data_IF_009717192651
#
_entry.id   IF_009717192651
#
_cell.length_a   1.000
_cell.length_b   1.000
_cell.length_c   1.000
_cell.angle_alpha   90.00
_cell.angle_beta   90.00
_cell.angle_gamma   90.00
#
_symmetry.space_group_name_H-M   'P 1'
#
loop_
_entity.id
_entity.type
_entity.pdbx_description
1 polymer ?
#
# COMPACT_ATOMS: atom_id res chain seq x y z
N UNK A 1 32.28 15.05 11.35
CA UNK A 1 31.44 15.10 12.67
C UNK A 1 30.67 13.88 12.97
N UNK A 2 30.64 13.61 14.09
CA UNK A 2 29.21 11.84 14.39
C UNK A 2 28.26 12.90 14.49
N UNK A 3 27.19 12.60 13.66
CA UNK A 3 25.75 13.48 13.59
C UNK A 3 25.24 12.69 15.09
N UNK A 4 24.75 14.23 15.97
CA UNK A 4 24.17 13.76 17.49
C UNK A 4 22.98 12.72 17.30
N UNK A 5 23.38 11.52 18.73
CA UNK A 5 22.34 10.28 18.41
C UNK A 5 21.06 10.90 19.23
N UNK A 6 20.32 10.92 18.81
CA UNK A 6 18.73 10.46 19.60
C UNK A 6 17.81 9.97 20.02
N UNK A 7 18.18 8.65 19.39
CA UNK A 7 17.24 7.70 19.71
C UNK A 7 18.27 6.06 19.92
N UNK A 8 17.51 5.68 20.91
CA UNK A 8 18.09 3.78 21.59
C UNK A 8 17.35 3.15 20.73
N UNK A 9 18.53 2.20 20.57
CA UNK A 9 17.83 0.79 19.17
C UNK A 9 16.85 0.90 19.72
N UNK A 10 16.02 0.60 21.24
CA UNK A 10 14.96 0.60 21.89
C UNK A 10 13.70 1.17 21.17
N UNK A 11 13.91 2.38 21.25
CA UNK A 11 12.89 3.69 20.69
C UNK A 11 12.71 3.46 19.03
N UNK A 12 13.81 2.87 18.24
CA UNK A 12 13.43 2.78 17.23
C UNK A 12 12.36 1.71 16.65
N UNK A 13 12.89 0.35 17.44
CA UNK A 13 12.03 -0.95 17.51
C UNK A 13 10.40 -0.53 17.82
N UNK A 14 10.39 0.01 18.73
CA UNK A 14 9.06 0.29 19.58
C UNK A 14 8.30 1.21 18.79
N UNK A 15 9.26 2.25 18.12
CA UNK A 15 8.54 2.93 16.64
C UNK A 15 7.96 2.45 15.95
N UNK A 16 8.92 1.29 15.27
CA UNK A 16 8.97 0.76 14.18
C UNK A 16 7.27 -0.04 14.54
N UNK A 17 6.94 -0.51 15.45
CA UNK A 17 6.04 -1.15 16.31
C UNK A 17 4.68 -1.02 15.40
N UNK A 18 4.66 0.24 15.47
CA UNK A 18 3.37 1.25 14.23
C UNK A 18 3.27 0.92 13.19
N UNK A 19 4.41 0.10 12.44
CA UNK A 19 3.35 -0.50 11.18
C UNK A 19 3.09 -1.89 11.46
N UNK A 20 2.80 -2.81 12.98
CA UNK A 20 2.25 -3.53 12.55
C UNK A 20 0.43 -3.44 13.16
N UNK A 21 0.67 -2.21 13.79
CA UNK A 21 -0.90 -1.61 13.89
C UNK A 21 -1.71 -1.67 12.39
N UNK A 22 -1.10 -0.94 11.90
CA UNK A 22 -1.23 -0.28 10.38
C UNK A 22 -1.31 -1.12 9.49
N UNK A 23 -0.25 -2.48 9.54
CA UNK A 23 -0.80 -3.27 8.56
C UNK A 23 -1.55 -4.81 8.98
N UNK A 24 -2.04 -4.56 9.93
CA UNK A 24 -3.02 -5.84 11.09
C UNK A 24 -4.66 -4.97 9.95
N UNK A 25 -4.94 -3.56 9.93
CA UNK A 25 -5.67 -3.17 9.57
C UNK A 25 -5.60 -2.93 8.02
N UNK A 26 -4.40 -2.93 7.17
CA UNK A 26 -4.17 -2.73 6.04
C UNK A 26 -4.16 -4.15 5.03
N UNK A 27 -3.60 -4.81 5.80
CA UNK A 27 -3.79 -6.55 5.10
C UNK A 27 -4.61 -7.19 5.37
N UNK A 28 -5.81 -7.28 6.65
CA UNK A 28 -7.03 -7.88 6.61
C UNK A 28 -7.95 -7.29 5.89
N UNK A 29 -8.18 -5.70 5.32
CA UNK A 29 -8.85 -5.60 4.64
C UNK A 29 -8.69 -5.55 3.24
N UNK A 30 -7.57 -5.53 2.83
CA UNK A 30 -6.96 -5.57 1.48
C UNK A 30 -7.30 -7.23 0.85
N UNK A 31 -6.80 -7.76 1.61
CA UNK A 31 -6.71 -9.45 1.16
C UNK A 31 -8.05 -9.86 1.55
N UNK A 32 -9.37 -9.52 2.51
CA UNK A 32 -10.46 -10.60 2.96
C UNK A 32 -11.49 -9.58 3.17
N UNK A 33 -11.78 -8.23 3.16
CA UNK A 33 -12.74 -7.74 3.10
C UNK A 33 -13.97 -8.33 2.05
N UNK A 34 -13.17 -8.14 1.12
CA UNK A 34 -14.62 -8.55 0.02
C UNK A 34 -14.69 -9.86 0.02
N UNK A 35 -13.95 -10.93 0.25
CA UNK A 35 -14.72 -12.32 0.67
C UNK A 35 -15.43 -12.63 1.71
N UNK A 36 -15.04 -11.59 2.66
CA UNK A 36 -16.09 -11.94 4.01
C UNK A 36 -17.27 -11.03 3.47
N UNK A 37 -17.52 -10.21 2.50
CA UNK A 37 -18.82 -9.19 2.24
C UNK A 37 -19.48 -10.26 1.32
N UNK A 38 -18.61 -11.01 0.35
CA UNK A 38 -19.48 -11.32 -0.40
C UNK A 38 -19.91 -13.29 0.07
N UNK A 39 -18.91 -13.80 0.17
CA UNK A 39 -19.21 -15.22 0.71
C UNK A 39 -19.91 -15.30 1.86
N UNK A 40 -19.57 -14.41 3.15
CA UNK A 40 -19.84 -14.49 4.52
C UNK A 40 -21.39 -13.49 4.55
N UNK A 41 -21.49 -12.50 4.05
CA UNK A 41 -22.60 -11.49 4.50
C UNK A 41 -23.26 -11.82 3.29
N UNK A 42 -22.96 -11.96 2.43
CA UNK A 42 -23.87 -12.41 0.67
C UNK A 42 -23.97 -11.40 0.04
N UNK A 43 -23.17 -10.22 0.15
CA UNK A 43 -22.97 -8.90 -0.75
C UNK A 43 -22.85 -8.47 -1.79
N UNK A 44 -22.97 -7.97 -3.25
CA UNK A 44 -23.14 -7.98 -4.57
C UNK A 44 -21.45 -7.40 -4.63
N UNK A 45 -20.56 -8.18 -5.19
CA UNK A 45 -19.12 -7.70 -5.46
C UNK A 45 -18.72 -6.24 -5.92
N UNK A 46 -19.44 -6.56 -7.56
CA UNK A 46 -19.68 -4.77 -7.66
C UNK A 46 -20.20 -3.84 -7.14
N UNK A 47 -21.20 -4.13 -6.18
CA UNK A 47 -21.58 -2.58 -5.53
C UNK A 47 -20.30 -2.69 -4.34
N UNK A 48 -19.77 -3.47 -3.71
CA UNK A 48 -19.00 -3.35 -2.78
C UNK A 48 -17.83 -3.22 -3.38
N UNK A 49 -17.47 -3.30 -4.21
CA UNK A 49 -16.20 -2.81 -4.62
C UNK A 49 -16.56 -1.12 -5.39
N UNK A 50 -17.56 -0.78 -6.05
CA UNK A 50 -17.67 0.37 -5.75
C UNK A 50 -17.86 1.75 -4.88
N UNK A 51 -18.54 0.67 -3.29
CA UNK A 51 -18.31 1.68 -2.41
C UNK A 51 -16.86 1.54 -2.13
N UNK A 52 -16.20 1.17 -1.56
CA UNK A 52 -14.97 0.99 -1.63
C UNK A 52 -13.69 1.81 -2.30
N UNK A 53 -14.26 2.37 -3.65
CA UNK A 53 -13.63 3.33 -4.63
C UNK A 53 -14.08 4.62 -4.34
N UNK A 54 -15.39 5.05 -4.04
CA UNK A 54 -15.77 6.01 -3.40
C UNK A 54 -15.08 6.39 -2.10
N UNK A 55 -14.92 5.80 -0.93
CA UNK A 55 -14.40 5.88 -0.14
C UNK A 55 -12.96 5.94 -0.16
N UNK A 56 -11.81 5.34 -0.68
CA UNK A 56 -10.64 5.81 -1.06
C UNK A 56 -10.97 7.38 -1.60
N UNK A 57 -11.61 7.85 -2.40
CA UNK A 57 -11.62 9.06 -3.02
C UNK A 57 -11.38 10.18 -1.62
N UNK A 58 -12.67 9.83 -0.91
CA UNK A 58 -12.64 10.43 0.70
C UNK A 58 -11.12 10.22 1.09
N UNK A 59 -10.52 8.91 1.82
CA UNK A 59 -9.56 9.29 1.94
C UNK A 59 -8.29 9.61 1.23
N UNK A 60 -8.38 10.22 -0.03
CA UNK A 60 -7.58 11.26 -0.58
C UNK A 60 -7.63 12.32 -0.43
N UNK A 61 -8.89 13.01 -0.04
CA UNK A 61 -9.29 14.45 0.35
C UNK A 61 -8.81 14.35 1.75
N UNK A 62 -8.95 13.15 2.53
CA UNK A 62 -8.90 13.58 3.86
C UNK A 62 -7.32 13.64 4.26
N UNK A 63 -6.69 13.27 3.67
CA UNK A 63 -4.98 13.40 3.80
C UNK A 63 -4.28 14.66 3.93
N UNK A 64 -5.24 15.83 2.88
CA UNK A 64 -4.54 17.32 3.17
C UNK A 64 -5.24 17.89 4.31
N UNK A 65 -6.59 17.66 4.72
CA UNK A 65 -7.12 17.98 5.73
C UNK A 65 -6.61 17.42 7.20
N UNK A 66 -6.06 16.71 7.67
CA UNK A 66 -5.40 15.80 8.85
C UNK A 66 -4.38 16.61 8.88
N UNK A 67 -3.57 16.19 7.45
CA UNK A 67 -1.82 16.78 7.73
C UNK A 67 -1.87 18.20 8.29
N UNK A 68 -2.62 19.16 7.76
CA UNK A 68 -3.10 20.93 8.57
C UNK A 68 -3.26 20.54 10.14
N UNK A 69 -4.16 19.37 10.29
CA UNK A 69 -4.90 20.02 11.94
C UNK A 69 -3.39 18.83 12.45
N UNK A 70 -2.37 18.45 12.29
CA UNK A 70 -1.34 17.50 13.06
C UNK A 70 -0.45 19.07 12.99
N UNK A 71 -0.28 19.70 12.24
CA UNK A 71 0.52 20.89 12.07
C UNK A 71 0.31 21.95 13.17
N UNK A 72 -1.20 21.99 13.29
CA UNK A 72 -1.91 22.96 14.30
C UNK A 72 -1.29 22.60 15.62
N UNK A 73 -1.69 21.35 16.02
CA UNK A 73 -1.56 20.87 17.14
C UNK A 73 -0.66 21.20 17.74
N UNK A 74 -1.33 21.62 19.23
CA UNK A 74 0.23 21.93 20.21
C UNK A 74 -0.55 21.15 21.64
N UNK A 75 0.08 20.23 22.08
CA UNK A 75 -0.02 19.15 23.14
C UNK A 75 0.80 18.88 24.10
N UNK A 76 0.60 18.85 25.49
CA UNK A 76 1.84 18.12 26.64
C UNK A 76 2.71 16.71 25.97
N UNK A 77 1.59 15.70 24.91
CA UNK A 77 2.15 15.08 24.54
C UNK A 77 2.98 15.06 23.52
N UNK A 78 2.77 16.64 22.46
CA UNK A 78 3.53 17.37 21.06
C UNK A 78 2.76 17.11 19.95
N UNK A 79 2.50 16.98 18.75
CA UNK A 79 2.10 17.40 17.84
C UNK A 79 1.18 16.24 17.06
N UNK A 80 1.87 15.08 16.82
CA UNK A 80 1.93 13.97 16.06
C UNK A 80 1.14 12.93 17.11
N UNK A 81 1.80 12.74 18.27
CA UNK A 81 1.61 11.93 19.30
C UNK A 81 0.16 11.09 19.23
N UNK A 82 -0.40 12.31 19.74
CA UNK A 82 -1.97 12.53 20.27
C UNK A 82 -2.88 12.28 19.29
N UNK A 83 -2.37 12.13 17.97
CA UNK A 83 -3.35 11.67 16.60
C UNK A 83 -3.17 10.50 16.37
N UNK A 84 -1.89 10.01 16.54
CA UNK A 84 -1.47 8.57 16.29
C UNK A 84 -1.99 7.59 17.66
N UNK A 85 -2.56 8.00 18.92
CA UNK A 85 -2.82 7.09 20.02
C UNK A 85 -3.96 7.20 19.76
N UNK A 86 -4.81 8.34 19.46
CA UNK A 86 -6.20 8.45 19.68
C UNK A 86 -7.25 7.94 18.67
N UNK A 87 -6.60 8.51 17.47
CA UNK A 87 -6.95 8.15 15.99
C UNK A 87 -6.81 6.30 16.09
N UNK A 88 -5.90 5.75 16.78
CA UNK A 88 -5.60 4.25 16.39
C UNK A 88 -7.48 3.62 17.47
N UNK A 89 -7.63 4.28 18.50
CA UNK A 89 -8.89 3.56 18.89
C UNK A 89 -9.96 3.91 17.96
N UNK A 90 -10.20 4.70 17.14
CA UNK A 90 -11.01 5.16 16.37
C UNK A 90 -10.97 3.81 15.39
N UNK A 91 -9.57 3.53 14.56
CA UNK A 91 -9.34 2.60 13.77
C UNK A 91 -9.98 1.15 14.41
N UNK A 92 -9.79 0.89 15.92
CA UNK A 92 -9.69 -0.56 16.08
C UNK A 92 -11.26 -0.59 16.27
N UNK A 93 -12.23 0.36 16.54
CA UNK A 93 -13.50 0.38 17.26
C UNK A 93 -14.03 -0.13 15.20
N UNK A 94 -13.33 0.94 14.54
CA UNK A 94 -14.34 0.99 12.77
C UNK A 94 -14.04 -0.48 12.23
N UNK A 95 -12.86 -0.89 12.38
CA UNK A 95 -12.17 -2.58 12.28
C UNK A 95 -13.28 -3.38 12.36
N UNK A 96 -13.43 -3.43 13.78
CA UNK A 96 -14.58 -4.26 14.50
C UNK A 96 -15.48 -4.05 13.82
N UNK A 97 -16.50 -2.75 13.85
CA UNK A 97 -17.48 -2.99 13.12
C UNK A 97 -17.87 -3.30 11.39
N UNK A 98 -16.62 -3.28 10.81
CA UNK A 98 -16.64 -3.86 9.29
C UNK A 98 -16.99 -4.84 9.51
N UNK A 99 -16.35 -6.17 10.72
CA UNK A 99 -16.33 -7.75 10.52
C UNK A 99 -17.61 -7.91 11.95
N UNK A 100 -18.84 -6.64 11.87
CA UNK A 100 -19.64 -6.74 12.99
C UNK A 100 -20.82 -6.26 12.59
N UNK A 101 -21.14 -7.03 11.02
CA UNK A 101 -22.39 -6.58 9.90
C UNK A 101 -23.43 -7.52 10.34
N UNK A 102 -24.64 -7.07 11.52
CA UNK A 102 -25.64 -8.48 11.30
C UNK A 102 -25.83 -9.15 10.13
N UNK A 103 -26.23 -10.08 10.44
CA UNK A 103 -26.44 -10.81 8.89
C UNK A 103 -27.82 -11.12 8.38
N UNK A 104 -28.64 -10.52 9.83
CA UNK A 104 -30.42 -10.64 9.37
C UNK A 104 -30.57 -9.37 9.11
N UNK A 105 -29.72 -8.41 9.03
CA UNK A 105 -30.02 -7.06 8.55
C UNK A 105 -30.53 -6.92 6.50
N UNK A 106 -31.11 -6.36 6.07
CA UNK A 106 -31.44 -6.06 4.84
C UNK A 106 -30.23 -5.44 4.27
N UNK A 107 -30.10 -6.27 2.98
CA UNK A 107 -28.62 -5.59 2.22
C UNK A 107 -28.50 -4.32 2.05
N UNK A 108 -29.50 -3.33 1.93
CA UNK A 108 -29.50 -1.89 1.15
C UNK A 108 -28.84 -1.31 3.05
N UNK A 109 -28.91 -2.26 4.06
CA UNK A 109 -28.56 -1.50 5.16
C UNK A 109 -27.01 -1.92 5.95
N UNK A 110 -27.25 -3.23 5.14
CA UNK A 110 -25.50 -4.25 5.55
C UNK A 110 -24.49 -3.08 4.42
N UNK A 111 -25.12 -2.61 3.11
CA UNK A 111 -24.17 -1.69 2.68
C UNK A 111 -24.17 -0.39 2.92
N UNK A 112 -25.10 0.07 3.61
CA UNK A 112 -24.96 1.39 4.15
C UNK A 112 -23.78 1.57 5.51
N UNK A 113 -24.20 0.31 6.38
CA UNK A 113 -23.36 0.10 7.37
C UNK A 113 -21.91 0.00 7.28
N UNK A 114 -21.24 -1.17 6.36
CA UNK A 114 -20.11 -1.45 5.60
C UNK A 114 -19.47 0.28 4.81
N UNK A 115 -20.10 0.95 4.34
CA UNK A 115 -19.72 2.27 3.65
C UNK A 115 -19.45 2.83 4.76
N UNK A 116 -19.78 2.87 5.62
CA UNK A 116 -19.87 4.31 7.11
C UNK A 116 -18.59 3.62 7.81
N UNK A 117 -18.87 2.60 8.38
CA UNK A 117 -18.00 2.17 8.60
C UNK A 117 -15.92 1.52 7.76
N UNK A 118 -16.78 1.61 6.78
CA UNK A 118 -15.04 1.36 5.88
C UNK A 118 -14.81 2.97 5.90
N UNK A 119 -15.65 3.70 5.62
CA UNK A 119 -15.03 5.07 5.07
C UNK A 119 -14.76 5.88 6.18
N UNK A 120 -14.72 5.49 7.67
CA UNK A 120 -14.69 6.37 8.90
C UNK A 120 -13.45 5.89 9.38
N UNK A 121 -13.30 4.03 8.67
CA UNK A 121 -11.86 3.76 9.20
C UNK A 121 -10.64 4.64 8.34
N UNK A 122 -11.08 4.21 6.86
CA UNK A 122 -10.14 4.57 5.89
C UNK A 122 -9.72 6.42 5.92
N UNK A 123 -10.78 7.02 5.54
CA UNK A 123 -10.82 8.39 5.44
C UNK A 123 -10.84 8.81 6.72
N UNK A 124 -10.60 8.87 8.09
CA UNK A 124 -10.72 9.36 9.11
C UNK A 124 -9.56 9.27 10.12
N UNK A 125 -9.79 7.98 10.78
CA UNK A 125 -9.14 7.60 11.98
C UNK A 125 -7.46 7.21 11.41
N UNK A 126 -7.66 6.05 10.18
CA UNK A 126 -6.66 5.27 9.63
C UNK A 126 -6.06 6.68 9.28
N UNK A 127 -6.47 7.17 8.30
CA UNK A 127 -5.53 8.70 7.59
C UNK A 127 -4.86 9.20 8.48
N UNK A 128 -5.46 9.80 9.73
CA UNK A 128 -5.22 10.91 10.68
C UNK A 128 -4.23 10.05 11.50
N UNK A 129 -4.17 8.92 11.70
CA UNK A 129 -3.28 7.87 12.84
C UNK A 129 -1.64 7.71 11.56
N UNK A 130 -1.94 7.48 10.44
CA UNK A 130 -0.90 7.08 9.16
C UNK A 130 -0.26 8.55 9.14
N UNK A 131 -0.81 9.65 9.14
CA UNK A 131 -0.30 10.98 8.57
C UNK A 131 0.76 11.12 9.69
N UNK A 132 0.20 10.96 11.17
CA UNK A 132 0.75 11.90 11.99
C UNK A 132 1.98 10.25 12.86
N UNK A 133 1.83 9.00 12.17
CA UNK A 133 2.97 8.49 12.09
C UNK A 133 4.22 8.77 11.15
N UNK A 134 4.12 8.79 10.40
CA UNK A 134 4.57 9.80 9.29
C UNK A 134 5.64 11.02 9.74
N UNK A 135 4.72 11.95 10.26
CA UNK A 135 5.42 13.07 10.25
C UNK A 135 6.17 12.52 11.16
N UNK A 136 5.80 11.65 12.56
CA UNK A 136 6.69 11.44 13.33
C UNK A 136 7.88 11.17 13.10
N UNK A 137 8.44 10.54 12.55
CA UNK A 137 9.31 10.84 12.14
C UNK A 137 10.74 11.76 11.79
N UNK A 138 9.99 12.83 11.40
CA UNK A 138 10.87 14.20 11.77
C UNK A 138 11.13 14.83 12.83
N UNK A 139 9.83 14.90 13.54
CA UNK A 139 9.48 15.55 15.25
C UNK A 139 10.65 14.47 16.16
N UNK A 140 11.01 13.45 16.12
CA UNK A 140 11.58 12.23 16.89
C UNK A 140 13.27 12.79 17.14
N UNK A 141 13.96 12.99 15.57
CA UNK A 141 15.63 13.04 15.34
C UNK A 141 15.46 13.88 14.27
N UNK A 142 16.99 14.79 14.63
CA UNK A 142 16.93 14.93 13.25
C UNK A 142 18.77 14.36 12.69
N UNK A 143 18.65 13.09 13.03
CA UNK A 143 19.95 12.43 12.33
C UNK A 143 19.28 11.52 11.10
N UNK A 144 19.90 11.73 10.19
CA UNK A 144 19.28 11.21 8.37
C UNK A 144 19.91 9.67 8.91
N UNK A 145 20.82 9.31 9.56
CA UNK A 145 21.14 7.80 10.01
C UNK A 145 20.23 7.35 10.48
N UNK A 146 19.29 7.49 11.53
CA UNK A 146 18.58 7.49 12.40
C UNK A 146 16.80 7.20 11.27
N UNK A 147 16.93 7.73 10.55
CA UNK A 147 15.68 8.59 10.10
C UNK A 147 15.48 7.07 9.00
N UNK A 148 16.67 6.77 8.49
CA UNK A 148 17.14 5.35 7.46
C UNK A 148 16.28 4.41 8.20
N UNK A 149 17.26 4.58 9.15
CA UNK A 149 17.21 2.90 9.99
C UNK A 149 15.66 2.81 10.71
N UNK A 150 15.10 3.95 11.11
CA UNK A 150 13.35 3.53 11.46
C UNK A 150 12.62 3.54 10.35
N UNK A 151 13.22 4.07 9.26
CA UNK A 151 12.60 3.14 7.68
C UNK A 151 12.51 1.85 7.53
N UNK A 152 13.67 1.62 7.73
CA UNK A 152 13.96 -0.15 7.61
C UNK A 152 13.53 -1.24 8.87
N UNK A 153 13.45 -0.34 9.83
CA UNK A 153 12.76 -1.42 10.73
C UNK A 153 11.45 -1.00 10.59
N UNK A 154 11.22 0.23 10.53
CA UNK A 154 8.69 -0.17 9.78
C UNK A 154 8.80 -0.87 8.99
N UNK A 155 9.26 -0.94 7.43
CA UNK A 155 9.03 -1.90 6.41
C UNK A 155 9.19 -3.19 6.91
N UNK A 156 10.33 -3.73 7.88
CA UNK A 156 10.22 -5.43 8.77
C UNK A 156 9.25 -5.68 8.97
N UNK A 157 8.82 -4.58 9.21
CA UNK A 157 7.35 -4.73 10.61
C UNK A 157 5.99 -4.96 9.35
N UNK A 158 6.08 -4.10 8.61
CA UNK A 158 4.97 -4.01 7.88
C UNK A 158 4.82 -5.22 7.10
N UNK A 159 5.86 -5.42 6.06
CA UNK A 159 5.70 -6.95 5.37
C UNK A 159 5.66 -8.27 5.99
N UNK A 160 6.16 -8.11 7.38
CA UNK A 160 6.30 -9.70 8.52
C UNK A 160 5.09 -9.58 9.19
N UNK A 161 4.09 -8.30 8.94
CA UNK A 161 3.17 -8.31 9.88
C UNK A 161 1.90 -8.60 8.64
N UNK A 162 2.05 -8.20 7.45
CA UNK A 162 1.42 -8.79 6.32
C UNK A 162 1.51 -9.97 5.73
N UNK A 163 2.37 -10.35 6.09
CA UNK A 163 3.37 -11.86 5.31
C UNK A 163 2.39 -12.57 6.72
N UNK A 164 1.92 -12.38 7.63
CA UNK A 164 1.85 -13.26 9.08
C UNK A 164 0.37 -13.18 8.94
N UNK A 165 -0.69 -11.96 8.56
CA UNK A 165 -2.41 -11.85 8.99
C UNK A 165 -2.36 -12.65 7.25
N UNK A 166 -1.99 -12.71 6.45
CA UNK A 166 -2.52 -13.43 5.04
C UNK A 166 -2.20 -14.97 5.27
N UNK A 167 -1.09 -15.40 5.76
CA UNK A 167 -0.85 -16.73 5.93
C UNK A 167 -1.71 -17.20 7.28
N UNK A 168 -2.17 -16.64 8.15
CA UNK A 168 -3.09 -17.28 9.23
C UNK A 168 -4.20 -16.95 9.06
N UNK A 169 -4.93 -15.79 9.13
CA UNK A 169 -6.42 -15.44 9.05
C UNK A 169 -7.20 -16.34 8.72
N UNK A 170 -7.14 -17.31 7.05
CA UNK A 170 -8.11 -18.20 6.87
C UNK A 170 -7.92 -19.20 7.92
N UNK A 171 -6.68 -19.68 8.12
CA UNK A 171 -6.99 -21.23 9.49
C UNK A 171 -7.19 -20.38 10.45
N UNK A 172 -7.15 -19.33 11.04
CA UNK A 172 -7.80 -19.17 12.32
C UNK A 172 -8.88 -18.92 12.23
N UNK A 173 -9.83 -18.21 11.20
CA UNK A 173 -10.90 -18.12 10.84
C UNK A 173 -11.59 -19.53 11.33
N UNK A 174 -10.99 -20.47 10.10
CA UNK A 174 -11.65 -22.22 10.29
C UNK A 174 -11.29 -22.96 11.91
N UNK A 175 -10.13 -22.76 12.51
CA UNK A 175 -10.23 -23.38 14.23
C UNK A 175 -11.36 -22.82 14.82
N UNK A 176 -11.73 -21.26 14.65
CA UNK A 176 -13.05 -21.05 15.06
C UNK A 176 -14.43 -21.33 14.68
N UNK A 177 -14.78 -22.28 13.82
CA UNK A 177 -15.26 -22.73 13.26
C UNK A 177 -15.92 -22.54 11.94
N UNK A 178 -15.24 -21.17 11.02
CA UNK A 178 -16.09 -20.30 10.56
C UNK A 178 -17.21 -19.42 10.73
N UNK A 179 -17.44 -18.89 9.42
CA UNK A 179 -18.89 -17.92 9.14
C UNK A 179 -18.63 -16.79 10.37
N UNK A 180 -19.68 -15.53 9.85
CA UNK A 180 -19.38 -14.41 10.60
C UNK A 180 -18.93 -14.08 11.84
N UNK A 181 -19.22 -15.16 12.82
CA UNK A 181 -18.68 -15.33 14.16
C UNK A 181 -17.41 -15.08 14.63
N UNK A 182 -16.55 -16.47 13.28
CA UNK A 182 -15.60 -16.37 13.44
C UNK A 182 -14.49 -15.20 12.94
N UNK A 183 -14.92 -14.80 12.03
CA UNK A 183 -14.40 -13.58 11.37
C UNK A 183 -14.33 -12.24 12.37
N UNK A 184 -15.51 -11.97 13.31
CA UNK A 184 -15.48 -10.95 14.04
C UNK A 184 -14.26 -11.60 15.34
N UNK A 185 -14.50 -12.52 15.21
CA UNK A 185 -13.42 -13.14 16.92
C UNK A 185 -12.29 -12.63 16.49
N UNK A 186 -11.49 -12.82 15.05
CA UNK A 186 -10.37 -12.53 14.50
C UNK A 186 -9.87 -11.38 14.67
N UNK A 187 -11.03 -10.11 13.20
CA UNK A 187 -11.08 -8.92 13.48
C UNK A 187 -11.17 -8.18 15.09
N UNK A 188 -11.99 -8.80 15.78
CA UNK A 188 -11.59 -8.42 17.46
C UNK A 188 -9.59 -8.45 18.06
N UNK A 189 -9.55 -9.58 17.47
CA UNK A 189 -8.73 -9.95 18.39
C UNK A 189 -7.16 -8.95 17.32
N UNK A 190 -7.15 -8.87 16.37
CA UNK A 190 -6.70 -7.92 15.31
C UNK A 190 -6.46 -6.62 15.76
N UNK A 191 -7.75 -6.17 16.72
CA UNK A 191 -8.21 -4.58 16.12
C UNK A 191 -7.22 -4.64 17.77
N UNK A 192 -7.21 -5.37 18.95
CA UNK A 192 -6.56 -5.40 20.12
C UNK A 192 -4.79 -5.66 19.77
N UNK A 193 -4.97 -6.29 19.28
CA UNK A 193 -3.22 -6.21 18.69
C UNK A 193 -2.98 -5.53 18.27
N UNK A 194 -3.34 -4.04 17.44
CA UNK A 194 -3.17 -2.91 16.90
C UNK A 194 -3.39 -1.96 17.94
N UNK A 195 -3.82 -2.06 18.62
CA UNK A 195 -4.16 -1.12 19.89
C UNK A 195 -2.93 -0.91 20.78
N UNK A 196 -2.50 -2.25 20.82
CA UNK A 196 -1.44 -2.66 21.94
C UNK A 196 0.36 -2.01 21.40
N UNK A 197 0.10 -2.70 20.25
CA UNK A 197 1.11 -2.18 19.25
C UNK A 197 1.38 -0.98 18.68
N UNK A 198 0.43 0.09 18.24
CA UNK A 198 0.11 1.44 18.09
C UNK A 198 0.66 2.22 19.88
N UNK A 199 -0.03 1.67 20.84
CA UNK A 199 0.28 2.40 22.18
C UNK A 199 1.83 2.00 22.61
N UNK A 200 2.38 1.09 22.20
CA UNK A 200 3.60 1.02 22.44
C UNK A 200 4.57 1.63 21.44
N UNK A 201 4.09 1.95 20.52
CA UNK A 201 5.32 2.84 19.32
C UNK A 201 4.59 4.33 20.14
N UNK A 202 3.86 4.67 19.73
CA UNK A 202 3.53 5.92 20.17
C UNK A 202 4.27 6.32 22.24
N UNK A 203 3.89 5.56 22.98
CA UNK A 203 4.95 5.29 24.34
C UNK A 203 6.51 5.52 24.19
N UNK A 204 7.09 4.86 23.09
CA UNK A 204 7.98 4.49 22.88
C UNK A 204 9.33 5.34 22.37
N UNK A 205 8.69 6.50 21.86
CA UNK A 205 9.57 8.16 21.51
C UNK A 205 8.99 8.56 22.20
N UNK A 206 9.65 10.05 22.20
CA UNK A 206 8.87 11.46 22.62
C UNK A 206 9.83 12.59 21.58
N UNK A 207 8.64 13.35 21.19
CA UNK A 207 9.00 14.48 20.20
C UNK A 207 9.99 15.41 20.73
N UNK A 208 10.59 15.68 19.98
CA UNK A 208 12.04 17.22 20.09
C UNK A 208 10.80 18.12 20.08
N UNK A 209 11.56 19.05 21.06
CA UNK A 209 10.27 20.21 21.33
C UNK A 209 10.73 21.43 20.46
N UNK A 210 9.97 22.23 20.01
CA UNK A 210 10.37 22.96 18.76
C UNK A 210 11.29 24.00 18.85
N UNK A 211 11.91 23.98 20.31
CA UNK A 211 13.06 25.06 20.45
C UNK A 211 14.26 24.13 19.59
N UNK A 212 14.79 22.96 20.05
CA UNK A 212 15.57 21.39 19.36
C UNK A 212 14.62 21.28 17.82
N UNK A 213 13.84 21.24 17.62
CA UNK A 213 13.95 21.98 15.97
C UNK A 213 14.12 22.87 14.73
N UNK A 214 14.33 23.37 15.90
CA UNK A 214 14.61 25.18 15.14
C UNK A 214 16.05 25.51 15.06
N UNK A 215 16.62 25.03 16.34
CA UNK A 215 18.04 24.79 16.09
C UNK A 215 18.91 24.45 14.86
N UNK A 216 19.53 25.11 14.67
CA UNK A 216 20.21 24.64 13.31
C UNK A 216 19.52 24.35 11.74
N UNK A 217 18.14 24.98 11.95
CA UNK A 217 17.69 25.55 10.27
C UNK A 217 18.61 26.92 9.98
N UNK A 218 19.47 27.20 8.95
CA UNK A 218 19.64 27.88 8.31
C UNK A 218 18.31 28.13 7.59
N UNK A 219 18.00 29.22 7.20
CA UNK A 219 16.88 29.86 6.84
C UNK A 219 17.12 29.15 5.43
N UNK A 220 16.23 28.19 4.74
CA UNK A 220 16.13 27.39 4.05
C UNK A 220 15.25 28.45 3.06
N UNK A 221 15.74 28.85 1.87
CA UNK A 221 14.91 29.26 0.57
C UNK A 221 13.94 29.74 1.11
N UNK A 222 12.74 30.88 1.04
CA UNK A 222 12.00 31.25 1.37
C UNK A 222 11.29 30.58 -0.41
N UNK A 223 10.53 29.23 0.12
CA UNK A 223 9.75 28.25 -0.98
C UNK A 223 8.66 29.61 -1.59
N UNK A 224 9.05 30.00 -2.86
CA UNK A 224 8.18 30.71 -3.41
C UNK A 224 7.15 30.00 -3.53
N UNK A 225 5.63 31.02 -2.65
CA UNK A 225 4.35 30.45 -2.95
C UNK A 225 3.96 30.20 -4.50
N UNK A 226 3.68 29.06 -4.73
CA UNK A 226 3.19 28.98 -6.05
C UNK A 226 1.74 29.00 -5.94
N UNK A 227 0.81 29.14 -6.86
CA UNK A 227 -0.39 29.16 -6.98
C UNK A 227 -0.25 27.10 -7.69
N UNK A 228 -1.35 26.48 -6.46
CA UNK A 228 -1.32 25.21 -6.88
C UNK A 228 -1.56 25.04 -8.15
N UNK A 229 -1.92 25.69 -8.74
CA UNK A 229 -3.10 25.52 -10.59
C UNK A 229 -1.89 25.77 -10.76
N UNK A 230 -0.97 26.87 -10.73
CA UNK A 230 0.57 26.34 -11.81
C UNK A 230 1.05 25.55 -11.73
N UNK A 231 1.17 25.10 -10.56
CA UNK A 231 2.34 23.69 -9.62
C UNK A 231 1.57 22.53 -10.43
N UNK A 232 0.02 22.45 -10.41
CA UNK A 232 -0.56 21.61 -11.26
C UNK A 232 -0.13 21.71 -12.93
N UNK A 233 -0.35 22.75 -13.70
CA UNK A 233 0.08 22.63 -14.52
C UNK A 233 1.48 22.35 -15.13
N UNK A 234 2.32 22.70 -14.44
CA UNK A 234 3.31 22.33 -14.52
C UNK A 234 4.00 20.61 -14.82
N UNK A 235 3.40 20.09 -13.80
CA UNK A 235 3.32 18.70 -13.63
C UNK A 235 2.73 17.61 -14.85
N UNK A 236 1.42 18.18 -14.90
CA UNK A 236 0.41 17.76 -16.40
C UNK A 236 1.50 17.84 -17.62
N UNK A 237 2.27 18.79 -18.00
CA UNK A 237 3.38 19.16 -19.03
C UNK A 237 4.64 18.10 -19.11
N UNK A 238 5.04 17.74 -18.07
CA UNK A 238 6.08 16.95 -17.57
C UNK A 238 5.81 15.33 -17.81
N UNK A 239 6.46 14.99 -19.05
CA UNK A 239 6.01 13.67 -19.81
C UNK A 239 6.40 12.65 -19.08
N UNK A 240 7.62 12.59 -18.07
CA UNK A 240 8.21 11.75 -17.10
C UNK A 240 7.54 11.72 -16.03
N UNK A 241 6.45 12.76 -15.49
CA UNK A 241 5.64 12.67 -14.07
C UNK A 241 4.35 12.11 -14.67
N UNK A 242 3.73 12.18 -15.79
CA UNK A 242 2.58 11.59 -16.03
C UNK A 242 3.07 9.78 -16.25
N UNK A 243 4.22 9.20 -16.97
CA UNK A 243 5.06 7.92 -17.24
C UNK A 243 5.17 7.44 -15.61
N UNK A 244 5.57 8.20 -14.17
CA UNK A 244 5.26 7.65 -13.12
C UNK A 244 3.71 7.79 -12.39
N UNK A 245 3.03 8.83 -13.00
CA UNK A 245 1.56 8.21 -12.23
C UNK A 245 1.25 7.06 -13.27
N UNK A 246 1.32 6.81 -14.50
CA UNK A 246 0.73 6.07 -15.27
C UNK A 246 1.26 4.53 -14.80
N UNK A 247 2.93 4.23 -14.21
CA UNK A 247 2.87 3.11 -13.51
C UNK A 247 2.38 2.98 -12.41
N UNK A 248 2.42 4.11 -11.43
CA UNK A 248 1.61 3.81 -9.83
C UNK A 248 0.39 3.13 -10.36
N UNK A 249 -0.39 4.18 -11.02
CA UNK A 249 -2.15 3.52 -11.35
C UNK A 249 -2.40 1.66 -11.67
N UNK A 250 -1.18 1.75 -12.79
CA UNK A 250 -0.96 0.13 -13.21
C UNK A 250 -0.45 -0.98 -11.95
N UNK A 251 0.48 -0.37 -11.29
CA UNK A 251 0.98 -0.77 -10.05
C UNK A 251 -0.18 -1.36 -8.81
N UNK A 252 -1.26 -0.31 -8.69
CA UNK A 252 -2.40 -0.31 -8.09
C UNK A 252 -3.24 -0.80 -8.51
N UNK A 253 -3.60 -1.18 -9.83
CA UNK A 253 -4.85 -2.11 -10.28
C UNK A 253 -3.73 -3.96 -10.45
N UNK A 254 -2.99 -4.05 -10.68
CA UNK A 254 -2.15 -5.23 -10.50
C UNK A 254 -2.34 -5.70 -9.25
N UNK A 255 -1.98 -4.89 -8.03
CA UNK A 255 -2.50 -5.31 -6.76
C UNK A 255 -3.73 -5.74 -6.44
N UNK A 256 -4.56 -4.59 -6.84
CA UNK A 256 -5.80 -5.07 -6.68
C UNK A 256 -6.31 -6.24 -7.35
N UNK A 257 -6.06 -6.97 -8.58
CA UNK A 257 -6.13 -8.14 -8.94
C UNK A 257 -5.17 -9.55 -8.34
N UNK A 258 -4.35 -9.32 -8.03
CA UNK A 258 -3.78 -9.95 -6.73
C UNK A 258 -4.80 -10.36 -5.92
N UNK A 259 -5.14 -9.00 -4.89
CA UNK A 259 -6.05 -9.29 -3.90
C UNK A 259 -7.23 -10.20 -4.26
N UNK A 260 -7.79 -10.55 -5.37
CA UNK A 260 -8.63 -10.98 -6.12
C UNK A 260 -8.57 -12.78 -6.06
N UNK A 261 -6.57 -12.96 -5.88
CA UNK A 261 -5.90 -14.39 -5.43
C UNK A 261 -7.08 -15.31 -4.74
N UNK A 262 -7.47 -14.94 -3.95
CA UNK A 262 -8.26 -15.53 -2.61
C UNK A 262 -9.61 -16.89 -3.27
N UNK A 263 -9.67 -15.90 -4.56
CA UNK A 263 -11.15 -16.48 -5.42
C UNK A 263 -10.63 -17.59 -5.98
N UNK A 264 -9.44 -17.09 -6.61
CA UNK A 264 -8.82 -18.04 -7.92
C UNK A 264 -8.42 -19.10 -6.85
N UNK A 265 -7.72 -19.21 -5.73
CA UNK A 265 -7.52 -20.42 -4.83
C UNK A 265 -8.58 -21.31 -4.55
N UNK A 266 -9.66 -20.48 -3.65
CA UNK A 266 -10.44 -21.31 -3.41
C UNK A 266 -11.31 -22.04 -4.56
N UNK A 267 -12.05 -21.46 -5.48
CA UNK A 267 -12.91 -21.96 -6.60
C UNK A 267 -11.89 -22.40 -7.84
N UNK A 268 -10.93 -22.40 -8.14
CA UNK A 268 -9.91 -22.84 -8.80
C UNK A 268 -9.03 -24.23 -8.79
N UNK A 269 -7.95 -24.07 -7.48
CA UNK A 269 -7.06 -24.61 -6.86
C UNK A 269 -7.80 -25.32 -5.99
N UNK A 270 -9.25 -25.03 -5.10
CA UNK A 270 -9.86 -26.00 -4.55
C UNK A 270 -9.42 -25.79 -2.83
N UNK A 271 -8.82 -24.64 -2.38
CA UNK A 271 -8.42 -24.39 -1.08
C UNK A 271 -8.00 -22.96 -0.98
N UNK A 272 -8.66 -21.91 -0.66
CA UNK A 272 -8.25 -20.49 0.03
C UNK A 272 -6.79 -20.79 1.21
N UNK A 273 -6.80 -21.74 1.72
CA UNK A 273 -5.70 -21.89 2.47
C UNK A 273 -4.10 -21.09 1.62
N UNK A 274 -4.23 -21.72 0.36
CA UNK A 274 -3.06 -21.54 -0.48
C UNK A 274 -2.75 -19.92 -0.41
N UNK A 275 -3.56 -19.08 -0.20
CA UNK A 275 -3.46 -17.89 -0.87
C UNK A 275 -2.29 -17.24 0.47
N UNK A 276 -2.23 -17.68 1.82
CA UNK A 276 -1.01 -17.88 2.67
C UNK A 276 0.22 -18.03 1.53
N UNK A 277 0.66 -19.21 1.72
CA UNK A 277 1.29 -20.08 0.74
C UNK A 277 1.87 -18.82 -0.72
N UNK A 278 1.19 -18.44 -1.17
CA UNK A 278 1.15 -17.50 -2.56
C UNK A 278 1.60 -15.56 -2.25
N UNK A 279 1.13 -15.29 -0.71
CA UNK A 279 1.77 -14.19 0.05
C UNK A 279 3.18 -14.39 0.49
N UNK A 280 3.46 -15.62 0.71
CA UNK A 280 5.09 -15.57 1.23
C UNK A 280 5.69 -15.76 -0.20
N UNK A 281 5.40 -16.86 -1.10
CA UNK A 281 6.48 -16.68 -2.55
C UNK A 281 6.49 -15.35 -3.25
N UNK A 282 5.15 -14.54 -2.60
CA UNK A 282 5.86 -12.84 -3.51
C UNK A 282 6.26 -12.06 -3.11
N UNK A 283 5.98 -12.18 -1.06
CA UNK A 283 6.88 -11.25 -0.06
C UNK A 283 8.09 -11.54 -0.07
N UNK A 284 8.67 -12.43 0.47
CA UNK A 284 10.04 -13.13 0.44
C UNK A 284 10.79 -12.60 -0.20
N UNK A 285 10.45 -13.06 -1.74
CA UNK A 285 11.75 -12.49 -3.07
C UNK A 285 11.42 -11.04 -3.12
N UNK A 286 10.51 -10.78 -2.70
CA UNK A 286 10.30 -9.04 -2.78
C UNK A 286 11.16 -8.15 -1.81
N UNK A 287 11.60 -8.51 -0.75
CA UNK A 287 12.18 -8.16 0.57
C UNK A 287 13.32 -8.29 -0.05
N UNK A 288 13.61 -9.59 -0.58
CA UNK A 288 15.63 -10.11 -0.40
C UNK A 288 15.73 -9.39 -1.89
N UNK A 289 14.81 -8.70 -2.58
CA UNK A 289 15.37 -7.85 -3.77
C UNK A 289 15.37 -6.64 -3.49
N UNK A 290 14.40 -6.05 -2.40
CA UNK A 290 14.66 -4.72 -1.95
C UNK A 290 16.02 -4.24 -1.45
N UNK A 291 16.19 -5.57 -0.83
CA UNK A 291 17.91 -5.42 0.23
C UNK A 291 18.69 -5.10 -0.88
N UNK A 292 18.74 -5.73 -1.86
CA UNK A 292 19.81 -6.01 -3.06
C UNK A 292 19.49 -4.65 -3.90
N UNK A 293 18.79 -3.68 -4.26
CA UNK A 293 18.68 -2.89 -5.01
C UNK A 293 19.49 -1.62 -4.58
N UNK A 294 19.58 -1.24 -3.71
CA UNK A 294 20.79 -0.09 -3.34
C UNK A 294 22.26 -0.60 -4.24
N UNK A 295 22.66 -1.89 -3.37
CA UNK A 295 23.78 -2.58 -3.94
C UNK A 295 24.05 -2.52 -5.90
N UNK A 296 22.47 -3.00 -6.71
CA UNK A 296 22.79 -3.28 -7.57
C UNK A 296 22.36 -1.86 -8.38
N UNK A 297 21.43 -0.83 -7.99
CA UNK A 297 21.63 0.53 -8.48
C UNK A 297 23.22 1.45 -8.52
N UNK A 298 24.00 1.20 -7.70
CA UNK A 298 25.24 1.56 -7.10
C UNK A 298 26.16 0.99 -8.35
N UNK A 299 26.03 -0.28 -8.12
CA UNK A 299 26.80 -1.27 -9.73
C UNK A 299 26.50 -1.03 -10.91
N UNK A 300 25.18 -0.32 -11.62
CA UNK A 300 25.10 -0.20 -12.66
C UNK A 300 24.82 1.41 -12.66
N UNK A 301 25.19 1.77 -12.52
CA UNK A 301 25.55 3.38 -12.25
C UNK A 301 23.84 4.08 -12.80
N UNK A 302 22.88 3.99 -11.79
CA UNK A 302 21.74 4.21 -11.92
C UNK A 302 20.41 3.25 -11.79
N UNK A 303 19.44 4.03 -11.88
CA UNK A 303 17.71 2.98 -11.57
C UNK A 303 17.79 2.55 -13.04
N UNK A 304 17.27 3.53 -13.86
CA UNK A 304 16.83 2.99 -15.10
C UNK A 304 16.64 1.33 -15.67
N UNK A 305 18.41 0.64 -16.03
CA UNK A 305 18.79 0.09 -16.46
C UNK A 305 18.17 -1.57 -15.78
N UNK A 306 18.40 -1.00 -14.05
CA UNK A 306 17.72 -2.12 -13.22
C UNK A 306 16.33 -2.27 -13.39
N UNK A 307 16.10 -1.23 -13.06
CA UNK A 307 14.12 -1.31 -13.06
C UNK A 307 13.52 -1.92 -14.80
N UNK A 308 14.13 -1.71 -15.81
CA UNK A 308 13.80 -2.44 -17.08
C UNK A 308 14.20 -3.92 -16.94
N UNK A 309 15.56 -4.53 -16.90
CA UNK A 309 15.73 -5.79 -16.52
C UNK A 309 15.15 -6.09 -15.06
N UNK A 310 14.68 -5.50 -14.35
CA UNK A 310 13.75 -6.39 -13.20
C UNK A 310 12.73 -6.21 -13.80
N UNK A 311 12.08 -5.65 -13.88
CA UNK A 311 10.43 -5.88 -14.64
C UNK A 311 10.27 -6.67 -16.11
N UNK A 312 11.59 -6.64 -16.30
CA UNK A 312 11.61 -8.03 -17.86
C UNK A 312 11.11 -9.76 -16.79
N UNK A 313 12.46 -9.72 -16.20
CA UNK A 313 12.52 -10.52 -15.39
C UNK A 313 10.92 -10.98 -14.82
N UNK A 314 10.25 -9.98 -14.28
CA UNK A 314 9.07 -9.97 -13.58
C UNK A 314 7.91 -10.37 -14.62
N UNK A 315 8.45 -9.62 -15.90
CA UNK A 315 6.64 -10.50 -16.64
C UNK A 315 7.14 -11.88 -17.70
N UNK A 316 8.64 -12.32 -17.47
CA UNK A 316 9.11 -13.09 -17.94
C UNK A 316 7.85 -14.51 -16.48
N UNK A 317 8.60 -14.06 -15.25
CA UNK A 317 7.62 -14.86 -13.96
C UNK A 317 6.24 -14.57 -14.00
N UNK A 318 5.64 -13.75 -14.69
CA UNK A 318 4.05 -13.81 -14.72
C UNK A 318 3.87 -14.54 -15.84
N UNK A 319 4.57 -14.66 -17.19
CA UNK A 319 3.89 -15.61 -18.05
C UNK A 319 4.52 -17.27 -17.35
N UNK A 320 5.23 -17.41 -16.88
CA UNK A 320 5.65 -18.43 -16.27
C UNK A 320 4.10 -18.90 -15.18
N UNK A 321 3.70 -18.14 -14.60
CA UNK A 321 2.50 -18.21 -13.75
C UNK A 321 1.18 -18.16 -14.56
N UNK A 322 1.29 -17.81 -15.86
CA UNK A 322 -0.18 -18.33 -16.58
C UNK A 322 -0.03 -19.66 -17.06
N UNK A 323 1.34 -19.66 -17.72
CA UNK A 323 1.93 -21.63 -18.30
C UNK A 323 1.37 -22.59 -16.96
N UNK A 324 2.16 -22.12 -16.09
CA UNK A 324 1.78 -23.18 -14.38
C UNK A 324 0.07 -23.12 -14.02
N UNK A 325 -0.68 -21.90 -14.40
CA UNK A 325 -2.02 -22.22 -13.96
C UNK A 325 -2.12 -22.96 -15.06
N UNK A 326 -2.33 -23.26 -16.31
CA UNK A 326 -2.99 -23.61 -17.19
C UNK A 326 -2.99 -25.15 -17.15
N UNK A 327 -1.45 -25.89 -16.42
CA UNK A 327 -0.73 -27.09 -16.27
C UNK A 327 -1.54 -27.54 -14.83
N UNK A 328 -2.01 -26.38 -14.39
CA UNK A 328 -2.69 -26.49 -12.85
C UNK A 328 -1.05 -26.91 -11.92
N UNK A 329 -0.43 -26.74 -12.16
CA UNK A 329 1.43 -26.74 -11.21
C UNK A 329 1.41 -26.08 -10.28
N UNK A 330 0.80 -25.93 -8.72
CA UNK A 330 0.85 -25.19 -7.79
C UNK A 330 2.09 -24.68 -7.43
N UNK A 331 3.17 -26.37 -7.85
CA UNK A 331 5.20 -25.60 -7.34
C UNK A 331 5.42 -25.00 -8.03
N UNK A 332 5.17 -24.90 -9.77
CA UNK A 332 5.32 -24.21 -10.71
C UNK A 332 4.87 -22.83 -10.32
N UNK A 333 4.12 -22.56 -10.22
CA UNK A 333 3.42 -21.10 -10.05
C UNK A 333 3.62 -20.67 -8.64
N UNK A 334 4.06 -21.17 -7.24
CA UNK A 334 4.98 -20.83 -6.70
C UNK A 334 6.00 -19.85 -6.95
N UNK A 335 6.90 -20.86 -7.49
CA UNK A 335 8.68 -20.25 -8.46
C UNK A 335 7.94 -19.50 -9.24
N UNK A 336 7.23 -19.46 -9.80
CA UNK A 336 7.38 -17.99 -10.84
C UNK A 336 6.39 -16.94 -10.30
N UNK A 337 5.93 -17.16 -9.30
CA UNK A 337 5.46 -16.10 -8.59
C UNK A 337 6.77 -15.54 -7.74
N UNK A 338 7.46 -16.66 -7.26
CA UNK A 338 8.98 -15.60 -7.02
C UNK A 338 9.61 -15.07 -7.63
N UNK A 339 9.65 -15.68 -8.88
CA UNK A 339 10.61 -14.73 -9.74
C UNK A 339 10.46 -13.63 -10.43
N UNK A 340 8.56 -13.51 -10.56
CA UNK A 340 8.25 -12.31 -10.91
C UNK A 340 8.36 -11.28 -10.01
N UNK A 341 7.83 -11.43 -8.78
CA UNK A 341 8.14 -10.75 -7.12
C UNK A 341 9.30 -9.69 -7.34
N UNK A 342 10.76 -10.96 -7.38
CA UNK A 342 11.71 -10.68 -7.05
C UNK A 342 12.28 -9.69 -8.14
N UNK A 343 11.97 -9.67 -9.49
CA UNK A 343 12.03 -8.78 -10.56
C UNK A 343 11.64 -7.77 -10.92
N UNK A 344 10.37 -7.67 -10.03
CA UNK A 344 9.56 -6.17 -9.74
C UNK A 344 10.33 -5.26 -8.51
N UNK A 345 11.14 -6.27 -7.55
CA UNK A 345 11.57 -5.74 -6.34
C UNK A 345 11.80 -4.61 -6.58
N UNK A 346 12.63 -3.88 -7.48
CA UNK A 346 13.89 -2.96 -8.10
C UNK A 346 12.79 -1.44 -8.10
N UNK A 347 11.94 -1.67 -8.56
CA UNK A 347 10.75 -0.62 -9.18
C UNK A 347 10.53 0.08 -7.80
N UNK A 348 9.79 -0.99 -6.81
CA UNK A 348 9.12 -0.80 -5.93
C UNK A 348 9.97 -0.35 -4.79
N UNK A 349 11.29 -0.23 -4.86
CA UNK A 349 12.38 0.64 -3.84
C UNK A 349 12.88 1.54 -4.25
N UNK A 350 12.98 1.86 -5.51
CA UNK A 350 13.12 3.34 -6.50
C UNK A 350 12.35 4.20 -6.40
N UNK A 351 10.78 3.96 -6.56
CA UNK A 351 10.03 4.87 -6.99
C UNK A 351 9.99 6.36 -6.23
N UNK A 352 10.27 6.26 -5.08
CA UNK A 352 10.39 7.58 -4.29
C UNK A 352 11.83 8.15 -5.26
N UNK A 353 13.26 8.01 -5.44
CA UNK A 353 13.72 8.27 -5.99
C UNK A 353 13.29 8.88 -7.26
N UNK A 354 12.85 7.95 -8.36
CA UNK A 354 12.52 8.31 -9.18
C UNK A 354 11.50 9.42 -9.49
N UNK A 355 10.53 9.85 -8.53
CA UNK A 355 9.59 10.63 -8.08
C UNK A 355 10.68 12.33 -8.00
N UNK A 356 11.47 12.26 -7.34
CA UNK A 356 12.48 12.96 -6.83
C UNK A 356 13.54 13.10 -8.10
N UNK A 357 13.82 12.20 -8.88
CA UNK A 357 14.99 12.53 -10.25
C UNK A 357 13.81 13.01 -11.16
N UNK A 358 12.32 13.13 -11.20
CA UNK A 358 11.47 13.68 -12.10
C UNK A 358 11.38 15.21 -11.62
N UNK A 359 11.28 15.27 -10.13
CA UNK A 359 11.59 17.03 -9.62
C UNK A 359 12.30 17.72 -10.26
N UNK A 360 13.74 16.72 -9.85
CA UNK A 360 14.94 17.27 -10.69
C UNK A 360 14.86 17.59 -11.88
N UNK A 361 14.43 16.59 -12.77
CA UNK A 361 14.10 17.48 -14.33
C UNK A 361 13.26 18.68 -14.27
N UNK A 362 11.81 18.68 -13.36
CA UNK A 362 11.27 20.01 -13.44
C UNK A 362 11.52 21.13 -13.14
N UNK A 363 12.84 21.06 -12.43
CA UNK A 363 13.58 22.67 -11.79
C UNK A 363 14.37 22.90 -12.70
N UNK A 364 14.90 22.02 -13.69
CA UNK A 364 16.11 22.26 -14.81
C UNK A 364 15.29 22.68 -15.73
N UNK A 365 14.39 22.14 -16.10
CA UNK A 365 13.25 22.75 -17.42
C UNK A 365 12.43 23.60 -17.14
N UNK A 366 12.27 24.39 -15.85
CA UNK A 366 10.89 25.08 -15.47
C UNK A 366 11.27 26.56 -14.48
N UNK A 367 13.23 26.05 -13.71
CA UNK A 367 13.28 26.97 -12.85
C UNK A 367 12.67 26.67 -11.54
N UNK A 368 11.28 26.09 -11.23
CA UNK A 368 10.64 26.01 -10.33
C UNK A 368 10.89 24.45 -9.82
N UNK A 369 10.57 24.28 -8.09
CA UNK A 369 10.73 23.52 -7.43
C UNK A 369 9.33 23.22 -7.17
N UNK A 370 8.51 21.60 -7.30
CA UNK A 370 7.50 21.47 -7.37
C UNK A 370 7.25 20.29 -6.49
N UNK A 371 8.18 19.68 -5.55
CA UNK A 371 8.38 18.54 -4.99
C UNK A 371 7.44 18.33 -4.22
N UNK A 372 7.15 19.21 -2.99
CA UNK A 372 5.58 18.54 -2.14
C UNK A 372 4.53 18.40 -3.20
N UNK A 373 3.87 18.94 -4.39
CA UNK A 373 3.04 18.88 -5.23
C UNK A 373 3.06 17.39 -6.18
N UNK A 374 4.28 17.55 -6.45
CA UNK A 374 4.53 15.93 -6.97
C UNK A 374 4.36 14.57 -6.15
N UNK A 375 4.85 14.92 -5.14
CA UNK A 375 4.93 13.64 -4.35
C UNK A 375 3.56 13.45 -3.36
N UNK A 376 2.18 14.11 -3.56
CA UNK A 376 0.89 14.78 -3.27
C UNK A 376 0.29 14.53 -4.20
N UNK A 377 0.57 14.17 -5.32
CA UNK A 377 -0.19 14.04 -6.59
C UNK A 377 -0.45 12.64 -6.28
N UNK A 378 0.80 12.11 -6.20
CA UNK A 378 1.59 10.54 -6.36
C UNK A 378 0.75 9.86 -5.35
N UNK A 379 0.36 10.09 -3.80
CA UNK A 379 -0.03 9.69 -2.98
C UNK A 379 -1.98 9.46 -3.60
N UNK A 380 -2.18 10.75 -3.45
CA UNK A 380 -3.21 10.56 -4.19
C UNK A 380 -3.78 9.79 -5.35
N UNK A 381 -3.09 9.70 -6.23
CA UNK A 381 -3.15 9.28 -7.91
C UNK A 381 -3.04 7.41 -7.33
N UNK A 382 -2.19 7.37 -6.16
CA UNK A 382 -1.97 5.71 -5.40
C UNK A 382 -3.04 5.29 -4.82
N UNK A 383 -4.24 6.22 -3.56
CA UNK A 383 -5.19 6.02 -3.14
C UNK A 383 -6.33 5.41 -4.37
N UNK A 384 -6.83 6.45 -5.25
CA UNK A 384 -7.90 6.54 -6.06
C UNK A 384 -7.80 5.19 -7.06
N UNK A 385 -6.03 5.21 -7.26
CA UNK A 385 -5.61 4.11 -8.53
C UNK A 385 -6.15 2.13 -7.53
N UNK A 386 -5.71 2.70 -6.20
CA UNK A 386 -5.91 1.38 -5.66
C UNK A 386 -7.81 1.15 -5.31
N UNK A 387 -8.37 1.97 -4.97
CA UNK A 387 -9.97 2.00 -5.23
C UNK A 387 -10.77 1.72 -6.46
N UNK A 388 -10.24 1.91 -7.68
CA UNK A 388 -10.48 2.04 -8.85
C UNK A 388 -9.88 0.41 -9.64
N UNK A 389 -9.02 0.29 -9.29
CA UNK A 389 -8.73 -1.01 -8.93
C UNK A 389 -9.70 -2.07 -8.27
N UNK A 390 -10.07 -1.73 -6.36
CA UNK A 390 -10.53 -2.62 -6.26
C UNK A 390 -12.30 -3.08 -6.97
N UNK A 391 -12.61 -1.49 -7.01
CA UNK A 391 -14.21 -1.81 -8.40
C UNK A 391 -13.67 -1.93 -8.71
N UNK A 392 -13.29 -2.19 -10.32
CA UNK A 392 -12.94 -2.98 -11.71
C UNK A 392 -12.55 -4.30 -11.07
N UNK A 393 -11.84 -4.83 -10.06
CA UNK A 393 -11.77 -6.63 -9.48
C UNK A 393 -13.39 -6.70 -9.34
N UNK A 394 -14.26 -6.30 -8.15
CA UNK A 394 -15.23 -6.26 -8.16
C UNK A 394 -16.48 -6.72 -8.71
N UNK A 395 -16.42 -5.52 -10.15
CA UNK A 395 -17.40 -5.33 -11.35
C UNK A 395 -17.31 -6.78 -11.88
N UNK A 396 -15.83 -7.33 -12.42
CA UNK A 396 -15.17 -8.35 -13.24
C UNK A 396 -15.87 -9.75 -12.21
N UNK A 397 -15.76 -9.48 -11.30
CA UNK A 397 -16.07 -10.84 -10.25
C UNK A 397 -17.95 -10.98 -10.88
N UNK A 398 -18.42 -9.47 -10.07
CA UNK A 398 -20.32 -9.47 -10.10
C UNK A 398 -20.65 -9.66 -12.04
N UNK A 399 -19.65 -9.25 -12.76
CA UNK A 399 -20.26 -9.81 -14.27
C UNK A 399 -20.05 -11.39 -14.59
N UNK A 400 -18.90 -11.96 -13.82
CA UNK A 400 -18.70 -13.04 -14.87
C UNK A 400 -20.16 -14.27 -13.61
N UNK A 401 -20.94 -13.94 -13.05
CA UNK A 401 -22.18 -14.67 -12.91
C UNK A 401 -21.46 -15.48 -11.48
N UNK A 402 -20.59 -14.83 -10.77
CA UNK A 402 -20.29 -15.28 -9.79
C UNK A 402 -21.04 -15.59 -8.76
N UNK A 403 -21.45 -16.89 -7.96
CA UNK A 403 -22.69 -17.15 -6.91
C UNK A 403 -21.88 -17.69 -5.92
N UNK A 404 -22.46 -17.21 -4.64
CA UNK A 404 -21.63 -16.86 -3.47
C UNK A 404 -21.62 -18.71 -2.85
N UNK A 405 -20.26 -18.60 -2.00
CA UNK A 405 -20.35 -20.11 -1.51
C UNK A 405 -20.78 -21.63 -2.72
N UNK A 406 -21.00 -21.07 -3.85
CA UNK A 406 -21.06 -22.28 -4.33
C UNK A 406 -20.27 -23.56 -4.46
N UNK A 407 -20.10 -24.88 -4.43
CA UNK A 407 -19.40 -25.78 -4.50
C UNK A 407 -18.65 -25.83 -5.89
N UNK A 408 -19.41 -25.06 -6.45
CA UNK A 408 -18.78 -25.39 -8.48
C UNK A 408 -19.08 -23.71 -8.80
N UNK A 409 -18.35 -23.15 -9.28
CA UNK A 409 -18.88 -21.96 -10.32
C UNK A 409 -19.11 -22.23 -11.91
N UNK A 410 -19.67 -21.24 -12.63
CA UNK A 410 -20.01 -21.53 -14.03
C UNK A 410 -18.57 -21.01 -14.75
N UNK A 411 -18.43 -21.73 -15.68
CA UNK A 411 -17.21 -21.77 -16.39
C UNK A 411 -17.05 -20.28 -16.91
N UNK A 412 -17.86 -19.65 -17.15
CA UNK A 412 -17.96 -17.89 -17.10
C UNK A 412 -16.85 -17.35 -15.90
N UNK A 413 -17.63 -17.51 -15.01
CA UNK A 413 -17.09 -17.48 -14.04
C UNK A 413 -15.28 -17.47 -13.62
N UNK A 414 -15.48 -18.91 -13.93
CA UNK A 414 -13.68 -19.56 -13.62
C UNK A 414 -13.20 -19.19 -14.95
N UNK A 415 -13.46 -18.68 -16.18
CA UNK A 415 -12.69 -18.44 -16.91
C UNK A 415 -12.14 -16.80 -16.80
N UNK A 416 -13.52 -15.76 -15.84
CA UNK A 416 -13.02 -14.60 -15.31
C UNK A 416 -12.30 -14.61 -14.60
N UNK A 417 -11.49 -15.47 -13.36
CA UNK A 417 -10.96 -15.95 -12.58
C UNK A 417 -9.89 -16.18 -13.03
N UNK A 418 -9.22 -16.68 -13.73
CA UNK A 418 -8.12 -17.08 -14.74
C UNK A 418 -7.22 -15.51 -15.32
N UNK A 419 -8.13 -15.09 -15.95
CA UNK A 419 -8.07 -13.39 -16.54
C UNK A 419 -7.73 -12.16 -15.07
N UNK A 420 -8.46 -12.76 -13.73
CA UNK A 420 -7.60 -11.43 -13.34
C UNK A 420 -6.63 -12.17 -12.54
N UNK A 421 -6.49 -13.09 -12.53
CA UNK A 421 -5.41 -13.63 -11.44
C UNK A 421 -3.91 -13.43 -12.27
N UNK A 422 -4.35 -14.66 -13.83
CA UNK A 422 -2.93 -15.22 -14.13
C UNK A 422 -2.95 -13.93 -15.09
N UNK A 423 -3.49 -13.36 -16.41
CA UNK A 423 -3.27 -12.36 -17.48
C UNK A 423 -3.29 -11.16 -17.13
N UNK A 424 -4.62 -10.72 -16.21
CA UNK A 424 -4.11 -9.37 -16.01
C UNK A 424 -2.73 -8.41 -15.63
N UNK A 425 -2.75 -9.31 -14.12
CA UNK A 425 -1.20 -8.90 -13.46
C UNK A 425 -0.13 -9.08 -15.07
N UNK A 426 -0.08 -10.07 -15.19
CA UNK A 426 0.77 -10.20 -16.95
C UNK A 426 0.85 -8.70 -17.98
N UNK A 427 -0.33 -8.68 -18.50
CA UNK A 427 -0.58 -7.23 -18.91
C UNK A 427 -0.12 -6.09 -18.34
N UNK A 428 -0.34 -6.01 -17.07
CA UNK A 428 -0.01 -4.59 -15.93
C UNK A 428 1.15 -4.94 -16.25
N UNK A 429 2.32 -5.71 -16.21
CA UNK A 429 3.63 -5.81 -16.57
C UNK A 429 4.30 -5.79 -17.15
N UNK A 430 3.41 -5.84 -18.46
CA UNK A 430 4.11 -6.04 -19.79
C UNK A 430 3.89 -3.80 -20.24
N UNK A 431 3.12 -3.54 -19.78
CA UNK A 431 2.64 -1.92 -19.94
C UNK A 431 3.52 -1.12 -19.13
N UNK A 432 3.44 -1.99 -17.84
CA UNK A 432 4.51 -1.32 -16.80
C UNK A 432 6.00 -1.22 -17.51
N UNK A 433 6.39 -2.35 -17.78
CA UNK A 433 7.47 -2.60 -18.77
C UNK A 433 8.14 -1.37 -19.74
N UNK A 434 7.21 -1.16 -20.88
CA UNK A 434 7.03 -0.47 -21.49
C UNK A 434 7.31 1.01 -21.29
N UNK A 435 6.59 1.20 -20.48
CA UNK A 435 6.60 2.57 -19.37
C UNK A 435 8.07 3.04 -19.12
N UNK A 436 8.77 2.27 -18.73
CA UNK A 436 9.98 2.03 -18.04
C UNK A 436 10.95 2.30 -19.39
N UNK A 437 10.73 1.48 -20.23
CA UNK A 437 11.87 1.86 -21.28
C UNK A 437 11.63 3.32 -21.90
N UNK A 438 10.59 3.49 -21.45
CA UNK A 438 10.44 5.07 -22.51
C UNK A 438 11.22 6.49 -20.87
N UNK A 439 10.96 5.52 -19.27
CA UNK A 439 10.96 6.49 -18.90
C UNK A 439 12.69 6.84 -18.60
N UNK A 440 13.47 7.70 -19.37
CA UNK A 440 14.92 7.90 -19.89
C UNK A 440 14.88 9.39 -18.65
N UNK A 441 14.25 9.42 -17.67
CA UNK A 441 14.36 11.10 -16.97
C UNK A 441 15.74 11.33 -16.45
N UNK A 442 16.73 10.18 -16.10
CA UNK A 442 17.96 10.33 -15.21
C UNK A 442 19.27 10.86 -16.77
N UNK A 443 18.93 10.31 -17.73
CA UNK A 443 19.69 10.68 -18.89
C UNK A 443 19.39 12.09 -19.26
N UNK A 444 17.86 12.45 -19.01
CA UNK A 444 17.78 13.59 -19.63
C UNK A 444 18.16 14.85 -18.31
N UNK A 445 18.23 14.30 -17.39
CA UNK A 445 18.54 15.34 -16.35
C UNK A 445 20.47 15.32 -16.64
N UNK A 446 20.97 14.47 -16.86
CA UNK A 446 22.42 14.53 -16.64
C UNK A 446 22.62 15.35 -18.40
N UNK A 447 21.92 15.08 -19.50
CA UNK A 447 21.93 16.25 -20.67
C UNK A 447 21.43 17.37 -20.75
N UNK A 448 20.97 18.07 -19.25
CA UNK A 448 20.53 19.34 -18.86
C UNK A 448 21.46 19.94 -18.50
N UNK A 449 22.10 19.18 -17.41
CA UNK A 449 22.95 19.55 -16.20
C UNK A 449 24.51 20.00 -17.25
N UNK A 450 24.50 19.31 -18.52
CA UNK A 450 26.06 19.82 -19.32
C UNK A 450 25.98 20.44 -20.24
N UNK A 451 24.61 21.49 -19.76
CA UNK A 451 24.37 22.34 -21.32
C UNK A 451 24.56 23.90 -19.88
#
# INVERSE_FOLDING_TARGET
>A
MEEKKYLKWYNKVGYGSGDIAGNVVYALLAAFVMIYLTDIIGLNAGIVGTLIAISKIFDGISDVFFGAMIDKTKTKMGKARPWMLYGYFGCAVCLAAIFCIPVDMGSTAQYAWFFIAYTLLNAGFYTANNIAYSSLTALITKNNSERVQMGSIRFMFAFGTSMLIQAVTVRFVEKLGGGAAAWRTVAIIYAIIGVISNTVSVLSVRELSDKELSEGKKDDEAQEKYNLIDAFKILVHNKYFLMICGAYLLMQLYSATLGMGIYFMKYVLGTDRLFGTFSWAINIPMIVGLLITPVLVTRLNGMYKLNIVGYVIGTAGRLGVVIAGYIGSIPLMLFFTAVAAFGMSPLQGDMNALIATTSEYTRLTTGKKVDGTMYSCTSFGTKVGGGLGTAIAGWMLAASGYVQNAATQSQSCVNMLYIMYLWLPMIFNVLITFILVNLKVEKANKELQSQ
#
